data_IF_048967778765
#
_entry.id   IF_048967778765
#
_cell.length_a   1.000
_cell.length_b   1.000
_cell.length_c   1.000
_cell.angle_alpha   90.00
_cell.angle_beta   90.00
_cell.angle_gamma   90.00
#
_symmetry.space_group_name_H-M   'P 1'
#
loop_
_entity.id
_entity.type
_entity.pdbx_description
1 polymer ?
#
# COMPACT_ATOMS: atom_id res chain seq x y z
N UNK A 1 -8.02 14.39 4.93
CA UNK A 1 -7.46 15.50 4.09
C UNK A 1 -8.20 14.91 2.70
N UNK A 2 -8.31 15.66 1.95
CA UNK A 2 -8.92 14.97 0.37
C UNK A 2 -7.49 15.36 -0.06
N UNK A 3 -6.33 14.22 -1.17
CA UNK A 3 -5.51 14.37 -1.81
C UNK A 3 -5.76 15.06 -3.09
N UNK A 4 -5.38 15.47 -3.90
CA UNK A 4 -5.55 16.17 -5.29
C UNK A 4 -5.63 14.43 -6.34
N UNK A 5 -6.18 14.56 -7.50
CA UNK A 5 -6.60 13.46 -7.92
C UNK A 5 -5.27 13.05 -8.22
N UNK A 6 -4.47 13.79 -8.69
CA UNK A 6 -2.83 13.10 -8.76
C UNK A 6 -2.15 12.65 -8.50
N UNK A 7 -2.05 12.95 -6.77
CA UNK A 7 -1.72 12.37 -5.61
C UNK A 7 -2.59 11.26 -5.48
N UNK A 8 -3.46 10.90 -5.55
CA UNK A 8 -4.10 9.55 -5.53
C UNK A 8 -4.23 8.69 -6.17
N UNK A 9 -3.95 9.23 -7.70
CA UNK A 9 -3.45 8.42 -8.58
C UNK A 9 -2.02 7.56 -8.57
N UNK A 10 -0.83 8.81 -7.63
CA UNK A 10 -0.20 7.96 -7.80
C UNK A 10 0.01 6.88 -6.82
N UNK A 11 -0.41 7.53 -5.35
CA UNK A 11 -0.39 6.25 -4.57
C UNK A 11 -1.65 5.06 -5.01
N UNK A 12 -2.40 5.19 -5.65
CA UNK A 12 -3.02 3.94 -6.23
C UNK A 12 -2.04 3.21 -6.99
N UNK A 13 -1.15 3.93 -7.81
CA UNK A 13 0.00 3.13 -8.30
C UNK A 13 1.04 1.95 -7.33
N UNK A 14 1.19 2.74 -6.61
CA UNK A 14 2.06 2.16 -5.63
C UNK A 14 1.07 0.95 -4.72
N UNK A 15 -0.03 1.49 -4.50
CA UNK A 15 -0.41 0.01 -4.39
C UNK A 15 -1.01 -1.26 -4.97
N UNK A 16 -1.20 -0.51 -6.32
CA UNK A 16 -1.24 -1.89 -7.28
C UNK A 16 -0.09 -2.41 -7.55
N UNK A 17 0.72 -1.77 -7.75
CA UNK A 17 2.28 -2.43 -7.54
C UNK A 17 2.65 -3.30 -6.84
N UNK A 18 2.19 -3.01 -5.35
CA UNK A 18 2.57 -3.56 -4.38
C UNK A 18 1.58 -5.11 -4.32
N UNK A 19 0.68 -5.23 -4.98
CA UNK A 19 -0.44 -6.45 -5.01
C UNK A 19 0.10 -6.63 -5.86
N UNK A 20 0.66 -6.64 -7.11
CA UNK A 20 1.40 -7.62 -8.23
C UNK A 20 2.44 -7.95 -7.75
N UNK A 21 3.15 -7.96 -7.06
CA UNK A 21 4.40 -7.81 -6.39
C UNK A 21 4.12 -9.72 -5.85
N UNK A 22 3.14 -9.15 -4.96
CA UNK A 22 2.75 -9.88 -3.86
C UNK A 22 2.03 -10.89 -4.43
N UNK A 23 1.53 -11.11 -5.39
CA UNK A 23 0.77 -12.08 -6.26
C UNK A 23 1.95 -12.67 -7.24
N UNK A 24 2.70 -12.24 -8.04
CA UNK A 24 3.99 -12.54 -8.65
C UNK A 24 4.96 -13.34 -7.65
N UNK A 25 4.99 -12.97 -6.76
CA UNK A 25 6.04 -14.04 -5.48
C UNK A 25 4.99 -15.06 -4.80
N UNK A 26 4.11 -15.30 -5.01
CA UNK A 26 3.19 -15.82 -4.25
C UNK A 26 3.01 -15.59 -2.68
N UNK A 27 3.22 -14.87 -2.68
CA UNK A 27 2.95 -13.73 -0.89
C UNK A 27 1.25 -13.48 -0.88
N UNK A 28 1.67 -14.00 0.82
CA UNK A 28 -0.56 -13.91 1.00
C UNK A 28 -0.61 -12.56 1.59
N UNK A 29 -2.12 -12.14 0.75
CA UNK A 29 -2.25 -10.76 0.75
C UNK A 29 -3.46 -10.78 2.06
N UNK A 30 -3.17 -11.06 3.27
CA UNK A 30 -3.87 -10.54 4.60
C UNK A 30 -4.55 -9.66 4.60
N UNK A 31 -5.54 -9.39 5.46
CA UNK A 31 -6.71 -8.80 6.13
C UNK A 31 -5.78 -7.40 6.35
N UNK A 32 -4.78 -7.56 6.87
CA UNK A 32 -3.55 -6.36 7.76
C UNK A 32 -3.22 -5.80 6.54
N UNK A 33 -2.74 -6.16 5.29
CA UNK A 33 -2.55 -6.00 3.99
C UNK A 33 -3.12 -5.13 3.16
N UNK A 34 -4.60 -5.35 3.66
CA UNK A 34 -5.58 -4.53 2.77
C UNK A 34 -6.16 -3.08 3.77
N UNK A 35 -5.61 -3.70 5.38
CA UNK A 35 -5.77 -2.17 6.27
C UNK A 35 -4.13 -1.27 5.93
N UNK A 36 -3.44 -1.75 5.66
CA UNK A 36 -2.23 -0.68 5.72
C UNK A 36 -2.37 0.30 4.08
N UNK A 37 -2.97 -0.83 2.73
CA UNK A 37 -3.66 0.25 1.58
C UNK A 37 -4.31 0.98 2.07
N UNK A 38 -5.29 0.52 2.50
CA UNK A 38 -6.50 1.78 2.76
C UNK A 38 -5.95 3.35 3.66
N UNK A 39 -4.99 3.02 5.03
CA UNK A 39 -3.93 3.80 5.56
C UNK A 39 -3.22 4.45 4.69
N UNK A 40 -2.60 4.02 3.61
CA UNK A 40 -1.90 5.06 2.55
C UNK A 40 -3.05 5.70 1.83
N UNK A 41 -3.49 5.32 1.28
CA UNK A 41 -4.38 6.01 -0.16
C UNK A 41 -5.24 6.91 0.61
N UNK A 42 -5.96 6.39 2.03
CA UNK A 42 -6.43 7.91 2.67
C UNK A 42 -5.35 8.87 3.11
N UNK A 43 -4.28 8.46 3.17
CA UNK A 43 -3.24 9.54 3.67
C UNK A 43 -3.27 9.83 5.15
N UNK A 44 -3.81 8.54 5.99
CA UNK A 44 -3.24 8.35 7.34
C UNK A 44 -1.85 8.13 7.90
N UNK A 45 -1.08 7.37 6.87
CA UNK A 45 0.20 7.11 6.67
C UNK A 45 0.83 7.95 5.10
N UNK A 46 2.20 8.29 5.44
CA UNK A 46 3.23 8.35 4.43
C UNK A 46 3.79 7.36 4.06
N UNK A 47 4.70 7.71 2.46
CA UNK A 47 5.31 6.64 2.00
C UNK A 47 6.23 6.02 2.81
N UNK A 48 7.06 6.53 3.74
CA UNK A 48 7.92 6.20 4.21
C UNK A 48 7.60 4.77 5.25
N UNK A 49 6.38 5.31 6.15
CA UNK A 49 6.00 4.13 6.86
C UNK A 49 5.01 3.31 6.04
N UNK A 50 4.72 3.23 4.96
CA UNK A 50 3.83 2.30 4.41
C UNK A 50 4.83 1.03 3.77
N UNK A 51 6.30 1.56 3.09
CA UNK A 51 7.05 0.89 2.54
C UNK A 51 7.43 -0.10 3.65
N UNK A 52 8.18 0.82 5.22
CA UNK A 52 7.87 -0.23 6.14
C UNK A 52 7.07 -1.01 6.88
N UNK A 53 5.74 -0.74 6.91
CA UNK A 53 4.30 -1.71 7.50
C UNK A 53 5.02 -2.96 6.45
N UNK A 54 4.69 -2.45 5.19
CA UNK A 54 4.96 -3.78 3.88
C UNK A 54 6.05 -4.71 4.31
N UNK A 55 7.63 -3.93 4.60
CA UNK A 55 8.42 -4.92 4.78
C UNK A 55 8.07 -5.86 5.47
N UNK A 56 7.36 -5.74 6.90
CA UNK A 56 7.67 -5.91 8.17
C UNK A 56 6.29 -7.17 7.84
N UNK A 57 5.27 -7.16 7.17
CA UNK A 57 4.02 -8.03 6.78
C UNK A 57 4.25 -9.11 5.96
N UNK A 58 5.84 -8.94 5.13
CA UNK A 58 6.09 -9.83 4.25
C UNK A 58 6.94 -10.82 4.81
N UNK A 59 7.46 -10.16 5.48
CA UNK A 59 8.21 -11.81 6.97
C UNK A 59 7.60 -13.22 7.12
#
# INVERSE_FOLDING_TARGET
MNFSGEEWNKRLQVVNTQKEMNKKYNLEISYKHEVLYQRYLTGQIDHEEFKEEVMSLNK
#
